data_IF_861357838837
#
_entry.id   IF_861357838837
#
_cell.length_a   1.000
_cell.length_b   1.000
_cell.length_c   1.000
_cell.angle_alpha   90.00
_cell.angle_beta   90.00
_cell.angle_gamma   90.00
#
_symmetry.space_group_name_H-M   'P 1'
#
loop_
_entity.id
_entity.type
_entity.pdbx_description
1 polymer ?
#
# COMPACT_ATOMS: atom_id res chain seq x y z
N UNK A 1 4.07 -19.39 -73.84
CA UNK A 1 4.68 -18.04 -73.14
C UNK A 1 3.56 -17.30 -72.79
N UNK A 2 2.06 -17.36 -72.84
CA UNK A 2 0.85 -16.53 -72.33
C UNK A 2 1.01 -16.93 -70.47
N UNK A 3 1.35 -18.23 -69.86
CA UNK A 3 1.25 -18.71 -68.60
C UNK A 3 2.46 -17.70 -67.95
N UNK A 4 3.54 -17.13 -68.60
CA UNK A 4 4.72 -16.65 -67.77
C UNK A 4 4.51 -15.04 -67.61
N UNK A 5 3.63 -14.70 -68.32
CA UNK A 5 3.48 -13.14 -68.42
C UNK A 5 2.59 -13.24 -67.25
N UNK A 6 1.92 -14.36 -67.15
CA UNK A 6 0.24 -13.64 -66.34
C UNK A 6 0.94 -14.03 -65.06
N UNK A 7 2.08 -14.98 -64.52
CA UNK A 7 2.29 -15.01 -62.94
C UNK A 7 2.98 -13.93 -62.87
N UNK A 8 4.08 -13.29 -63.69
CA UNK A 8 5.12 -11.87 -63.85
C UNK A 8 3.80 -10.51 -63.23
N UNK A 9 2.79 -10.67 -63.81
CA UNK A 9 1.72 -9.63 -64.00
C UNK A 9 0.58 -9.79 -62.43
N UNK A 10 0.69 -10.91 -61.74
CA UNK A 10 -0.07 -11.24 -60.22
C UNK A 10 1.14 -10.75 -59.49
N UNK A 11 2.64 -10.88 -59.43
CA UNK A 11 3.55 -11.01 -58.62
C UNK A 11 3.94 -9.08 -58.82
N UNK A 12 3.95 -8.43 -59.44
CA UNK A 12 4.02 -6.98 -59.90
C UNK A 12 2.57 -6.37 -58.90
N UNK A 13 1.75 -6.73 -59.15
CA UNK A 13 0.24 -6.46 -58.43
C UNK A 13 0.32 -6.76 -56.96
N UNK A 14 0.91 -7.89 -56.37
CA UNK A 14 1.24 -8.45 -54.78
C UNK A 14 2.35 -7.51 -54.68
N UNK A 15 3.46 -6.90 -55.26
CA UNK A 15 4.15 -6.17 -54.82
C UNK A 15 3.47 -4.60 -54.67
N UNK A 16 3.33 -4.68 -55.71
CA UNK A 16 2.32 -2.55 -55.16
C UNK A 16 1.56 -2.67 -54.39
N UNK A 17 0.71 -4.29 -53.97
CA UNK A 17 -0.15 -4.15 -52.66
C UNK A 17 0.65 -3.71 -51.94
N UNK A 18 1.13 -4.36 -51.59
CA UNK A 18 1.92 -4.87 -50.35
C UNK A 18 3.07 -3.29 -49.65
N UNK A 19 3.09 -2.72 -50.61
CA UNK A 19 4.00 -1.57 -50.62
C UNK A 19 2.80 -0.08 -50.49
N UNK A 20 1.89 -0.71 -50.65
CA UNK A 20 0.28 0.74 -50.20
C UNK A 20 0.17 0.36 -48.82
N UNK A 21 -0.13 -1.23 -48.67
CA UNK A 21 -0.12 -1.45 -47.06
C UNK A 21 0.80 -0.99 -46.14
N UNK A 22 1.58 -0.94 -46.51
CA UNK A 22 2.59 -0.28 -45.64
C UNK A 22 2.87 0.86 -45.83
N UNK A 23 3.03 1.64 -46.26
CA UNK A 23 2.68 3.20 -46.18
C UNK A 23 1.34 3.65 -45.98
N UNK A 24 0.30 3.27 -46.09
CA UNK A 24 -0.67 3.10 -45.09
C UNK A 24 -1.03 2.94 -43.62
N UNK A 25 -0.28 2.18 -43.38
CA UNK A 25 0.25 1.57 -42.09
C UNK A 25 1.50 3.01 -41.29
N UNK A 26 1.60 3.34 -42.11
CA UNK A 26 2.74 4.53 -41.57
C UNK A 26 2.19 5.74 -41.50
N UNK A 27 1.11 6.02 -42.95
CA UNK A 27 0.44 7.48 -42.30
C UNK A 27 -0.46 6.80 -41.40
N UNK A 28 -0.91 6.24 -41.11
CA UNK A 28 -1.77 5.83 -39.96
C UNK A 28 -1.26 6.18 -38.78
N UNK A 29 -0.13 5.70 -38.24
CA UNK A 29 0.90 5.71 -37.35
C UNK A 29 1.05 7.30 -36.78
N UNK A 30 2.15 8.19 -38.03
CA UNK A 30 2.01 9.68 -37.79
C UNK A 30 1.10 10.47 -37.58
N UNK A 31 -0.54 9.71 -38.11
CA UNK A 31 -1.65 10.87 -37.94
C UNK A 31 -2.13 10.77 -36.46
N UNK A 32 -2.11 9.40 -35.95
CA UNK A 32 -2.44 9.11 -34.48
C UNK A 32 -1.10 9.85 -33.69
N UNK A 33 -0.31 9.77 -34.17
CA UNK A 33 1.21 10.85 -33.05
C UNK A 33 1.10 12.62 -33.54
N UNK A 34 0.73 12.75 -34.42
CA UNK A 34 0.06 14.35 -34.16
C UNK A 34 -1.25 14.49 -33.67
N UNK A 35 -2.47 13.81 -33.58
CA UNK A 35 -3.20 13.79 -32.70
C UNK A 35 -2.36 13.99 -31.30
N UNK A 36 -1.82 13.44 -31.26
CA UNK A 36 -1.55 13.09 -29.17
C UNK A 36 -0.94 14.03 -29.17
N UNK A 37 0.28 14.73 -29.89
CA UNK A 37 0.89 15.80 -29.53
C UNK A 37 0.06 17.12 -29.53
N UNK A 38 -1.32 17.14 -30.14
CA UNK A 38 -2.34 18.31 -30.66
C UNK A 38 -2.88 18.33 -28.52
N UNK A 39 -3.36 17.08 -28.47
CA UNK A 39 -3.80 17.10 -27.07
C UNK A 39 -3.10 17.63 -25.96
N UNK A 40 -1.66 17.04 -26.03
CA UNK A 40 -0.67 17.39 -25.05
C UNK A 40 -0.56 19.16 -25.04
N UNK A 41 -0.70 19.72 -26.08
CA UNK A 41 -0.63 20.70 -26.22
C UNK A 41 -1.79 21.80 -25.33
N UNK A 42 -3.22 21.71 -26.27
CA UNK A 42 -4.14 22.17 -25.63
C UNK A 42 -4.34 22.17 -23.82
N UNK A 43 -3.73 20.68 -23.68
CA UNK A 43 -3.25 20.31 -22.34
C UNK A 43 -3.22 21.59 -21.57
N UNK A 44 -1.83 21.53 -21.84
CA UNK A 44 -0.52 22.65 -21.51
C UNK A 44 -1.01 24.02 -21.65
N UNK A 45 -1.43 24.20 -22.16
CA UNK A 45 -1.97 25.65 -22.35
C UNK A 45 -3.58 26.17 -21.32
N UNK A 46 -3.93 25.04 -21.37
CA UNK A 46 -5.28 25.77 -20.08
C UNK A 46 -4.68 25.32 -18.49
N UNK A 47 -3.52 24.42 -18.38
CA UNK A 47 -2.66 24.70 -17.21
C UNK A 47 -1.99 25.99 -16.78
N UNK A 48 -1.39 26.68 -18.32
CA UNK A 48 -1.14 27.46 -18.12
C UNK A 48 -1.93 28.37 -17.47
N UNK A 49 -2.67 28.71 -18.14
CA UNK A 49 -3.59 29.87 -18.23
C UNK A 49 -4.45 29.74 -16.79
N UNK A 50 -4.53 28.25 -16.51
CA UNK A 50 -5.39 27.98 -15.03
C UNK A 50 -4.52 28.43 -14.03
N UNK A 51 -3.25 28.69 -14.19
CA UNK A 51 -2.17 29.29 -13.21
C UNK A 51 -1.84 30.31 -13.12
N UNK A 52 -1.59 30.91 -14.25
CA UNK A 52 -1.91 32.51 -13.93
C UNK A 52 -3.04 33.16 -14.29
N UNK A 53 -4.28 32.38 -13.87
CA UNK A 53 -5.23 32.95 -12.90
C UNK A 53 -5.33 32.92 -11.55
N UNK A 54 -4.29 31.55 -11.15
CA UNK A 54 -4.42 31.64 -9.74
C UNK A 54 -3.08 32.81 -9.07
N UNK A 55 -2.33 33.15 -9.78
CA UNK A 55 -1.35 33.89 -9.36
C UNK A 55 -2.09 35.48 -8.99
N UNK A 56 -2.95 35.73 -9.85
CA UNK A 56 -3.92 36.64 -9.88
C UNK A 56 -4.76 36.96 -8.86
N UNK A 57 -5.25 35.55 -8.38
CA UNK A 57 -6.05 36.06 -6.97
C UNK A 57 -5.56 35.94 -6.08
N UNK A 58 -4.44 35.68 -5.71
CA UNK A 58 -3.37 35.75 -4.44
C UNK A 58 -2.91 37.30 -4.80
N UNK A 59 -2.85 38.06 -5.23
CA UNK A 59 -2.31 39.12 -5.50
C UNK A 59 -3.24 40.15 -5.33
N UNK A 60 -4.73 40.06 -5.29
CA UNK A 60 -5.83 40.81 -4.81
C UNK A 60 -6.25 40.38 -3.00
N UNK A 61 -5.85 39.25 -3.08
CA UNK A 61 -6.03 39.19 -1.47
C UNK A 61 -5.16 39.59 -0.17
N UNK A 62 -4.05 40.14 -0.62
CA UNK A 62 -2.98 40.16 0.40
C UNK A 62 -2.63 41.59 0.71
N UNK A 63 -3.81 42.64 0.66
CA UNK A 63 -3.65 44.03 1.50
C UNK A 63 -4.25 44.29 2.56
N UNK A 64 -5.40 43.38 2.80
CA UNK A 64 -6.19 43.14 4.31
C UNK A 64 -6.49 41.76 4.62
N UNK A 65 -6.11 41.39 5.89
CA UNK A 65 -5.74 40.49 6.74
C UNK A 65 -5.01 39.39 6.99
N UNK A 66 -3.94 39.90 7.74
CA UNK A 66 -2.98 39.12 8.27
C UNK A 66 -3.51 39.06 9.41
N UNK A 67 -4.48 38.38 10.00
CA UNK A 67 -4.91 37.95 11.46
C UNK A 67 -4.66 36.59 11.94
N UNK A 68 -3.52 36.64 12.98
CA UNK A 68 -3.00 35.96 13.40
C UNK A 68 -3.74 34.65 13.76
N UNK A 69 -3.96 33.33 12.99
CA UNK A 69 -4.15 32.22 13.79
C UNK A 69 -3.49 31.41 14.45
N UNK A 70 -3.54 30.93 15.49
CA UNK A 70 -2.60 30.14 15.97
C UNK A 70 -2.40 29.08 15.22
N UNK A 71 -1.14 28.74 14.97
CA UNK A 71 -0.85 27.96 14.01
C UNK A 71 -1.09 26.54 14.59
N UNK A 72 -1.95 25.71 13.87
CA UNK A 72 -2.20 24.34 14.27
C UNK A 72 -1.29 23.41 14.48
N UNK A 73 -1.43 22.89 16.20
CA UNK A 73 -0.32 22.42 16.69
C UNK A 73 -0.72 20.67 16.60
N UNK A 74 0.20 20.28 15.30
CA UNK A 74 0.23 18.71 15.08
C UNK A 74 0.63 18.17 16.43
N UNK A 75 -0.36 16.81 15.86
CA UNK A 75 0.66 15.59 16.94
C UNK A 75 1.76 15.26 17.19
N UNK A 76 2.70 14.75 18.30
CA UNK A 76 4.03 14.91 18.43
C UNK A 76 3.97 13.43 17.52
N UNK A 77 5.69 12.81 16.97
CA UNK A 77 5.55 11.67 16.50
C UNK A 77 5.71 10.75 17.37
N UNK A 78 5.08 9.72 17.32
CA UNK A 78 4.98 8.38 17.94
C UNK A 78 3.69 8.25 19.06
N UNK A 79 3.02 9.47 19.34
CA UNK A 79 1.90 9.71 20.16
C UNK A 79 0.37 8.93 19.05
N UNK A 80 0.10 8.10 19.79
CA UNK A 80 -1.17 7.04 19.74
C UNK A 80 -2.14 7.84 19.71
N UNK A 81 -3.36 7.89 18.94
CA UNK A 81 -4.79 8.05 19.15
C UNK A 81 -5.93 7.58 19.38
N UNK A 82 -6.43 7.75 20.63
CA UNK A 82 -7.50 6.91 21.52
C UNK A 82 -8.56 6.48 20.58
N UNK A 83 -9.60 5.98 21.58
CA UNK A 83 -10.33 5.55 20.82
C UNK A 83 -11.60 6.44 20.88
N UNK A 84 -11.47 7.11 21.72
CA UNK A 84 -12.47 8.55 21.44
C UNK A 84 -12.34 9.37 20.26
N UNK A 85 -11.13 9.86 20.40
CA UNK A 85 -10.45 10.63 19.25
C UNK A 85 -10.86 9.70 17.94
N UNK A 86 -11.13 9.06 17.53
CA UNK A 86 -10.83 8.17 16.51
C UNK A 86 -12.40 8.67 16.33
N UNK A 87 -13.48 8.32 17.43
CA UNK A 87 -14.97 8.20 16.76
C UNK A 87 -15.31 9.69 16.80
N UNK A 88 -14.40 10.69 17.08
CA UNK A 88 -14.72 12.40 16.85
C UNK A 88 -14.44 12.87 15.48
N UNK A 89 -13.20 11.72 15.23
CA UNK A 89 -12.31 11.90 13.72
C UNK A 89 -13.35 11.37 12.62
N UNK A 90 -14.23 10.60 12.77
CA UNK A 90 -14.86 10.17 11.85
C UNK A 90 -16.43 11.14 12.30
N UNK A 91 -16.76 10.95 13.57
CA UNK A 91 -17.97 12.19 13.56
C UNK A 91 -17.93 13.33 12.48
N UNK A 92 -16.63 13.70 12.53
CA UNK A 92 -16.63 14.82 12.10
C UNK A 92 -16.53 15.28 10.15
N UNK A 93 -15.76 13.69 9.61
CA UNK A 93 -15.60 13.73 8.58
C UNK A 93 -17.39 13.49 8.12
N UNK A 94 -18.28 12.45 8.86
CA UNK A 94 -19.16 12.21 8.30
C UNK A 94 -20.30 13.61 8.75
N UNK A 95 -20.06 14.58 9.56
CA UNK A 95 -20.61 16.29 9.20
C UNK A 95 -19.93 16.64 7.87
N UNK A 96 -18.88 16.86 7.52
CA UNK A 96 -18.40 17.40 6.23
C UNK A 96 -19.05 17.11 4.97
N UNK A 97 -19.09 15.60 5.23
CA UNK A 97 -19.72 14.97 3.87
C UNK A 97 -21.27 15.27 4.03
N UNK A 98 -22.14 15.32 4.78
CA UNK A 98 -23.46 15.58 5.19
C UNK A 98 -23.71 16.90 4.57
N UNK A 99 -22.68 17.47 4.54
CA UNK A 99 -22.92 19.53 4.14
C UNK A 99 -22.38 19.32 2.92
N UNK A 100 -22.20 18.06 2.28
CA UNK A 100 -21.98 18.32 0.81
C UNK A 100 -20.52 18.00 0.42
N UNK A 101 -19.95 18.58 1.45
CA UNK A 101 -18.16 17.86 0.68
C UNK A 101 -17.79 16.52 0.33
N UNK A 102 -16.92 17.21 -0.49
CA UNK A 102 -16.42 15.42 -1.42
C UNK A 102 -15.13 14.94 0.25
N UNK A 103 -15.24 13.38 -0.20
CA UNK A 103 -15.00 12.85 0.76
C UNK A 103 -13.35 13.17 1.46
N UNK A 104 -12.95 13.84 0.33
CA UNK A 104 -11.61 14.06 0.25
C UNK A 104 -10.78 15.45 0.95
N UNK A 105 -12.19 16.21 0.80
CA UNK A 105 -12.14 17.26 1.00
C UNK A 105 -12.25 17.41 2.35
N UNK A 106 -13.39 16.44 3.02
CA UNK A 106 -13.86 16.29 4.35
C UNK A 106 -12.51 15.79 5.22
N UNK A 107 -12.00 15.39 4.61
CA UNK A 107 -10.25 14.95 5.32
C UNK A 107 -9.20 15.65 5.38
N UNK A 108 -9.55 16.69 4.21
CA UNK A 108 -8.44 17.67 4.49
C UNK A 108 -8.77 18.74 5.47
N UNK A 109 -10.26 19.24 5.69
CA UNK A 109 -10.61 20.00 6.58
C UNK A 109 -10.88 19.26 8.05
N UNK A 110 -10.71 18.37 7.95
CA UNK A 110 -10.66 17.52 9.67
C UNK A 110 -9.08 17.61 9.73
N UNK A 111 -8.41 17.43 9.12
CA UNK A 111 -6.78 17.15 9.39
C UNK A 111 -6.32 19.10 9.85
N UNK A 112 -6.70 19.56 8.79
CA UNK A 112 -6.64 21.33 9.44
C UNK A 112 -7.45 21.65 10.73
N UNK A 113 -8.61 21.36 11.00
CA UNK A 113 -9.24 21.78 12.38
C UNK A 113 -8.50 21.14 13.74
N UNK A 114 -7.91 19.66 13.51
CA UNK A 114 -7.77 18.66 14.57
C UNK A 114 -6.69 18.59 14.76
N UNK A 115 -5.22 19.19 14.05
CA UNK A 115 -4.23 18.88 13.84
C UNK A 115 -3.50 17.53 14.04
N UNK A 116 -4.69 17.04 13.55
CA UNK A 116 -4.56 14.98 13.15
C UNK A 116 -4.02 14.96 11.37
N UNK A 117 -2.81 14.09 11.05
CA UNK A 117 -2.21 13.82 10.08
C UNK A 117 -3.44 12.99 9.09
N UNK A 118 -3.95 13.50 7.80
CA UNK A 118 -4.51 12.76 7.05
C UNK A 118 -4.82 11.42 7.03
N UNK A 119 -3.61 11.01 6.27
CA UNK A 119 -2.67 9.18 6.71
C UNK A 119 -3.61 8.63 7.91
N UNK A 120 -3.91 9.30 9.05
CA UNK A 120 -4.61 8.86 10.24
C UNK A 120 -5.95 8.65 10.29
N UNK A 121 -6.57 10.02 9.74
CA UNK A 121 -8.22 10.11 9.11
C UNK A 121 -8.48 8.92 8.59
N UNK A 122 -7.68 8.90 7.34
CA UNK A 122 -7.63 7.56 6.21
C UNK A 122 -8.11 6.27 6.92
N UNK A 123 -6.85 5.97 7.66
CA UNK A 123 -7.30 4.45 8.48
C UNK A 123 -8.00 4.60 9.37
N UNK A 124 -8.64 5.24 10.24
CA UNK A 124 -9.72 5.62 11.14
C UNK A 124 -10.82 5.66 10.17
N UNK A 125 -11.29 6.23 8.89
CA UNK A 125 -12.45 6.33 8.11
C UNK A 125 -12.39 4.18 7.34
N UNK A 126 -11.13 3.98 7.36
CA UNK A 126 -11.21 2.58 6.74
C UNK A 126 -11.94 1.20 7.56
N UNK A 127 -11.07 1.56 8.96
CA UNK A 127 -11.33 0.82 9.87
C UNK A 127 -12.85 1.08 10.50
N UNK A 128 -13.33 2.00 10.57
CA UNK A 128 -14.73 2.19 10.84
C UNK A 128 -15.65 1.53 10.03
N UNK A 129 -15.38 1.95 8.59
CA UNK A 129 -15.87 1.61 7.38
C UNK A 129 -16.33 -0.11 7.74
N UNK A 130 -15.06 -0.51 7.86
CA UNK A 130 -14.75 -2.20 7.77
C UNK A 130 -15.26 -2.99 9.16
N UNK A 131 -14.73 -2.42 10.25
CA UNK A 131 -15.43 -3.31 11.51
C UNK A 131 -16.57 -2.66 12.55
N UNK A 132 -16.67 -1.23 11.75
CA UNK A 132 -18.11 -1.09 12.78
C UNK A 132 -17.96 -0.49 13.94
N UNK A 133 -16.40 -0.35 14.33
CA UNK A 133 -16.17 -0.34 15.44
C UNK A 133 -14.76 0.84 15.75
N UNK A 134 -14.35 1.89 16.76
CA UNK A 134 -13.47 2.32 16.86
C UNK A 134 -12.87 1.55 17.49
N UNK A 135 -11.38 0.91 17.15
CA UNK A 135 -10.42 0.27 17.76
C UNK A 135 -9.53 1.22 17.83
N UNK A 136 -8.78 1.28 19.83
CA UNK A 136 -7.75 1.53 19.84
C UNK A 136 -6.29 0.96 19.25
N UNK A 137 -5.48 1.35 19.26
CA UNK A 137 -4.00 0.95 18.97
C UNK A 137 -3.89 0.11 20.20
N UNK A 138 -3.47 -1.40 20.69
CA UNK A 138 -2.85 -2.23 21.53
C UNK A 138 -1.74 -1.63 22.70
N UNK A 139 -2.68 -1.10 23.73
CA UNK A 139 -1.44 -0.30 24.83
C UNK A 139 -0.94 -1.54 25.87
N UNK A 140 -1.01 -2.70 25.61
CA UNK A 140 -0.55 -3.83 26.00
C UNK A 140 0.39 -4.58 25.08
N UNK A 141 2.47 -4.71 25.82
CA UNK A 141 3.03 -5.19 25.81
C UNK A 141 2.49 -6.49 25.10
N UNK A 142 2.96 -6.80 23.78
CA UNK A 142 2.57 -8.60 23.47
C UNK A 142 3.09 -9.52 24.46
N UNK A 143 2.44 -10.78 24.89
CA UNK A 143 3.17 -11.48 26.28
C UNK A 143 3.89 -12.55 25.36
N UNK A 144 5.04 -11.85 26.16
CA UNK A 144 6.15 -12.82 25.91
C UNK A 144 6.20 -14.40 25.68
N UNK A 145 5.82 -15.11 24.95
CA UNK A 145 5.98 -16.76 24.88
C UNK A 145 7.23 -17.22 25.91
N UNK A 146 6.75 -18.31 26.46
CA UNK A 146 8.03 -19.68 27.32
C UNK A 146 9.02 -19.19 26.20
N UNK A 147 8.80 -19.37 25.15
CA UNK A 147 10.22 -19.62 24.06
C UNK A 147 10.88 -18.41 23.99
N UNK A 148 10.38 -16.93 24.38
CA UNK A 148 10.88 -15.78 24.05
C UNK A 148 11.53 -15.44 25.07
N UNK A 149 11.03 -16.41 26.26
CA UNK A 149 12.14 -16.46 27.81
C UNK A 149 13.25 -17.29 27.62
N UNK A 150 13.27 -18.13 26.89
CA UNK A 150 14.49 -19.50 26.63
C UNK A 150 15.76 -18.22 26.89
N UNK A 151 16.94 -18.81 27.45
CA UNK A 151 18.10 -18.14 26.42
C UNK A 151 18.45 -18.54 25.27
N UNK A 152 19.70 -17.88 24.86
CA UNK A 152 20.12 -18.51 23.31
C UNK A 152 20.57 -19.87 23.33
N UNK A 153 21.36 -20.31 24.44
CA UNK A 153 22.03 -21.70 24.95
C UNK A 153 20.57 -22.48 24.47
N UNK A 154 19.64 -22.37 25.62
CA UNK A 154 18.40 -23.28 25.65
C UNK A 154 17.66 -23.76 23.88
N UNK A 155 17.41 -22.11 23.62
CA UNK A 155 17.20 -22.34 22.03
C UNK A 155 18.00 -23.12 21.17
N UNK A 156 19.25 -22.96 21.17
CA UNK A 156 20.18 -24.19 20.94
C UNK A 156 20.23 -25.54 20.56
N UNK A 157 20.37 -25.34 21.59
CA UNK A 157 19.94 -26.83 22.45
C UNK A 157 18.22 -27.76 21.91
N UNK A 158 17.14 -26.93 22.26
CA UNK A 158 16.20 -27.22 21.62
C UNK A 158 16.09 -27.28 20.07
N UNK A 159 17.03 -26.64 19.26
CA UNK A 159 17.37 -26.84 17.67
C UNK A 159 17.44 -28.21 17.73
N UNK A 160 18.93 -28.50 18.36
CA UNK A 160 19.73 -29.73 18.20
C UNK A 160 19.00 -31.04 18.59
N UNK A 161 18.37 -31.06 19.66
CA UNK A 161 17.20 -31.88 19.66
C UNK A 161 16.21 -32.39 18.68
N UNK A 162 15.63 -31.34 18.03
CA UNK A 162 14.57 -31.35 16.52
C UNK A 162 15.67 -31.92 15.65
N UNK A 163 16.70 -30.85 15.21
CA UNK A 163 17.75 -31.72 14.35
C UNK A 163 18.33 -33.34 14.22
N UNK A 164 18.13 -33.83 15.57
CA UNK A 164 18.60 -34.95 15.29
C UNK A 164 17.42 -36.00 14.90
N UNK A 165 16.54 -35.92 15.09
CA UNK A 165 15.47 -36.72 14.71
C UNK A 165 15.51 -36.41 12.83
N UNK A 166 15.88 -35.18 12.80
CA UNK A 166 16.22 -35.45 10.93
C UNK A 166 17.48 -36.53 10.49
N UNK A 167 18.71 -35.94 11.58
CA UNK A 167 20.08 -36.76 11.37
C UNK A 167 19.63 -38.44 11.64
N UNK A 168 18.80 -38.97 12.25
CA UNK A 168 18.72 -39.92 12.33
C UNK A 168 17.48 -40.65 11.05
N UNK A 169 17.02 -39.48 10.67
CA UNK A 169 15.94 -40.02 9.33
C UNK A 169 14.43 -40.64 10.65
N UNK A 170 14.34 -40.19 11.07
CA UNK A 170 12.87 -40.12 11.79
C UNK A 170 11.96 -38.94 11.85
N UNK A 171 10.91 -39.26 11.48
CA UNK A 171 9.53 -38.14 11.17
C UNK A 171 9.97 -37.63 13.01
N UNK A 172 9.89 -36.52 12.86
CA UNK A 172 9.52 -35.31 13.92
C UNK A 172 8.43 -35.16 14.27
N UNK A 173 7.94 -36.19 15.51
CA UNK A 173 6.71 -36.15 16.43
C UNK A 173 6.30 -35.37 17.44
N UNK A 174 5.64 -34.08 17.52
CA UNK A 174 5.48 -33.22 18.61
C UNK A 174 5.15 -33.91 20.02
N UNK A 175 5.34 -35.40 19.80
CA UNK A 175 5.04 -35.82 21.20
C UNK A 175 6.71 -36.46 21.27
N UNK A 176 7.21 -36.91 20.30
CA UNK A 176 8.53 -37.61 20.28
C UNK A 176 9.50 -36.72 21.04
N UNK A 177 9.41 -35.05 20.20
CA UNK A 177 10.01 -34.24 20.81
C UNK A 177 9.71 -34.14 22.41
N UNK A 178 8.45 -33.87 22.37
CA UNK A 178 8.47 -33.60 23.75
C UNK A 178 8.64 -34.25 24.77
N UNK A 179 8.68 -35.90 24.61
CA UNK A 179 9.25 -36.45 25.62
C UNK A 179 11.14 -36.15 25.56
N UNK A 180 11.51 -36.21 24.41
CA UNK A 180 13.06 -36.30 23.97
C UNK A 180 13.55 -34.86 24.93
N UNK A 181 12.68 -33.91 25.06
CA UNK A 181 12.79 -32.53 25.89
C UNK A 181 12.46 -32.30 27.32
N UNK A 182 11.83 -33.45 27.81
CA UNK A 182 11.07 -33.71 28.85
C UNK A 182 12.60 -34.53 29.62
N UNK A 183 13.01 -35.73 28.81
CA UNK A 183 13.79 -36.37 29.76
C UNK A 183 15.11 -35.79 29.53
N UNK A 184 15.34 -34.50 28.76
CA UNK A 184 16.84 -33.84 29.04
C UNK A 184 16.88 -32.86 30.13
N UNK A 185 17.79 -33.24 30.96
CA UNK A 185 17.94 -32.33 32.74
C UNK A 185 18.07 -30.62 31.97
N UNK A 186 18.88 -30.70 31.16
CA UNK A 186 20.14 -29.39 30.85
C UNK A 186 18.41 -28.68 29.89
N UNK A 187 17.54 -29.02 29.37
CA UNK A 187 16.84 -28.16 28.97
C UNK A 187 15.63 -27.40 30.38
N UNK A 188 14.95 -26.63 29.86
CA UNK A 188 13.79 -25.91 30.73
C UNK A 188 12.69 -26.56 30.24
N UNK A 189 11.51 -27.15 31.79
CA UNK A 189 10.59 -27.46 31.52
C UNK A 189 9.49 -26.63 30.36
N UNK A 190 9.56 -26.75 29.20
CA UNK A 190 8.70 -26.20 27.95
C UNK A 190 7.41 -27.18 28.07
N UNK A 191 6.37 -26.58 28.08
CA UNK A 191 4.73 -27.00 27.83
C UNK A 191 4.79 -27.25 26.31
N UNK A 192 3.96 -28.68 26.18
CA UNK A 192 3.53 -28.90 24.71
C UNK A 192 2.67 -28.14 23.97
N UNK A 193 1.89 -27.12 24.40
CA UNK A 193 1.81 -26.08 23.46
C UNK A 193 2.47 -24.70 23.08
N UNK A 194 3.34 -24.80 24.02
CA UNK A 194 4.44 -23.71 23.86
C UNK A 194 5.47 -24.45 23.13
N UNK A 195 6.22 -25.20 23.10
CA UNK A 195 6.93 -26.30 21.97
C UNK A 195 5.87 -25.93 20.74
N UNK A 196 4.79 -26.65 20.17
CA UNK A 196 4.06 -26.73 18.88
C UNK A 196 4.00 -25.15 18.63
N UNK A 197 3.94 -24.06 19.48
CA UNK A 197 3.69 -22.93 18.47
C UNK A 197 5.07 -21.77 17.74
N UNK A 198 6.07 -22.44 18.46
CA UNK A 198 7.48 -21.93 18.00
C UNK A 198 8.15 -22.80 17.67
N UNK A 199 7.92 -24.28 17.45
CA UNK A 199 8.73 -25.15 16.61
C UNK A 199 9.42 -25.67 15.48
N UNK A 200 8.24 -24.80 14.70
CA UNK A 200 8.48 -24.73 13.46
C UNK A 200 8.77 -24.24 12.33
N UNK A 201 8.71 -22.84 12.59
CA UNK A 201 8.56 -21.77 11.34
C UNK A 201 10.24 -21.03 11.36
N UNK A 202 11.40 -21.46 12.12
CA UNK A 202 12.54 -20.82 11.42
C UNK A 202 13.51 -21.77 11.27
N UNK A 203 13.62 -22.81 10.71
CA UNK A 203 14.45 -23.32 9.64
C UNK A 203 14.68 -22.93 8.41
#
# INVERSE_FOLDING_TARGET
MLQVLYKVYILLIYYMFCDFLALFNVLTVVNKKQASLKSLNITKEKYIFLRDNIDNMDNINNEDNVENQPSVLKNKSGQYIGRGQRIILFNMVKKHINEGTSKNASVILTSEETGILKSTIWSTIKQMEHDRKATSPLKKRKRASQYDKLSEEQKKCLRKVVHNFFINNEIPNLSKIYQSVKDDDNLPPISRTNLWKKTWLQV
#
